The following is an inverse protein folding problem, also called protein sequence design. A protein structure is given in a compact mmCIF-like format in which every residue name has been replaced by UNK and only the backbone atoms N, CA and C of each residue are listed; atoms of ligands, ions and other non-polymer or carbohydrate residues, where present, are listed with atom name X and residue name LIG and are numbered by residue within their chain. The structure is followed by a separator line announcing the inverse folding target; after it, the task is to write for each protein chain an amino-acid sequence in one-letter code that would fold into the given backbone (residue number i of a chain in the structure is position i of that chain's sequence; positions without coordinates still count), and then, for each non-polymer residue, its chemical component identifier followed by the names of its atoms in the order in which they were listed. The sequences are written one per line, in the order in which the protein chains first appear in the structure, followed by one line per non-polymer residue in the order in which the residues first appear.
data_IF_654986253025
#
_entry.id   IF_654986253025
#
_cell.length_a   1.000
_cell.length_b   1.000
_cell.length_c   1.000
_cell.angle_alpha   90.00
_cell.angle_beta   90.00
_cell.angle_gamma   90.00
#
_symmetry.space_group_name_H-M   'P 1'
#
loop_
_entity.id
_entity.type
_entity.pdbx_description
1 polymer ?
#
# COMPACT_ATOMS: atom_id res chain seq x y z
N UNK A 1 9.55 -5.08 1.96
CA UNK A 1 9.79 -3.92 1.63
C UNK A 1 11.00 -3.48 2.34
N UNK A 2 11.20 -3.18 3.08
CA UNK A 2 13.17 -3.06 3.93
C UNK A 2 14.00 -3.51 3.29
N UNK A 3 14.03 -4.71 2.61
CA UNK A 3 15.04 -5.40 1.81
C UNK A 3 15.56 -4.53 0.36
N UNK A 4 14.28 -4.28 -0.13
CA UNK A 4 14.04 -3.00 -1.07
C UNK A 4 14.84 -1.85 -1.13
N UNK A 5 14.57 -1.30 -0.24
CA UNK A 5 14.97 -0.08 0.39
C UNK A 5 16.72 -0.25 0.27
N UNK A 6 17.32 -0.79 1.12
CA UNK A 6 18.36 -1.58 1.33
C UNK A 6 19.44 -1.60 -0.29
N UNK A 7 18.50 -2.66 -0.98
CA UNK A 7 19.21 -2.47 -1.66
C UNK A 7 19.05 -1.11 -3.37
N UNK A 8 18.27 -0.32 -3.17
CA UNK A 8 18.31 0.84 -3.86
C UNK A 8 19.27 1.76 -2.86
N UNK A 9 19.67 1.84 -1.65
CA UNK A 9 19.97 2.89 -1.11
C UNK A 9 21.61 2.34 -0.84
N UNK A 10 22.23 0.89 -1.03
CA UNK A 10 23.57 0.36 -1.47
C UNK A 10 23.44 0.46 -3.09
N UNK A 11 22.91 0.93 -4.27
CA UNK A 11 23.11 1.22 -5.40
C UNK A 11 23.18 2.18 -5.40
N UNK A 12 22.65 3.48 -4.98
CA UNK A 12 23.18 4.67 -4.75
C UNK A 12 24.40 5.59 -4.16
N UNK A 13 24.83 4.74 -2.97
CA UNK A 13 26.25 4.31 -2.67
C UNK A 13 27.37 4.72 -3.42
N UNK A 14 26.99 3.43 -4.33
CA UNK A 14 28.34 3.01 -5.27
C UNK A 14 27.80 3.64 -6.40
N UNK A 15 27.13 4.26 -6.82
CA UNK A 15 26.68 5.05 -8.50
C UNK A 15 26.62 3.86 -9.38
N UNK A 16 26.25 2.62 -8.89
CA UNK A 16 26.33 1.92 -10.17
C UNK A 16 24.65 2.18 -10.74
N UNK A 17 24.75 2.07 -12.06
CA UNK A 17 23.91 2.23 -13.52
C UNK A 17 22.74 2.89 -12.86
N UNK A 18 22.89 4.16 -12.34
CA UNK A 18 21.54 4.94 -11.95
C UNK A 18 20.03 4.72 -12.62
N UNK A 19 20.06 4.68 -14.17
CA UNK A 19 19.00 4.65 -15.13
C UNK A 19 18.66 3.27 -14.73
N UNK A 20 19.04 2.12 -14.30
CA UNK A 20 18.69 0.70 -14.33
C UNK A 20 17.97 0.60 -13.16
N UNK A 21 18.47 1.44 -11.93
CA UNK A 21 18.00 1.44 -10.58
C UNK A 21 16.91 2.16 -10.82
N UNK A 22 16.55 3.62 -11.27
CA UNK A 22 15.29 4.31 -11.56
C UNK A 22 14.22 3.24 -12.26
N UNK A 23 14.30 2.54 -13.39
CA UNK A 23 13.45 1.86 -14.12
C UNK A 23 12.66 0.91 -13.32
N UNK A 24 14.06 0.04 -12.08
CA UNK A 24 13.23 -0.65 -11.29
C UNK A 24 12.80 -0.20 -10.49
N UNK A 25 13.02 1.09 -9.73
CA UNK A 25 12.11 1.78 -8.49
C UNK A 25 10.65 2.03 -9.42
N UNK A 26 10.51 2.23 -10.46
CA UNK A 26 9.26 2.90 -11.25
C UNK A 26 8.23 1.27 -11.61
N UNK A 27 9.23 0.23 -11.59
CA UNK A 27 8.45 -0.87 -12.30
C UNK A 27 7.95 -1.28 -10.56
N UNK A 28 8.57 -1.48 -9.21
CA UNK A 28 8.17 -1.53 -8.42
C UNK A 28 7.14 -0.76 -7.48
N UNK A 29 7.19 0.72 -7.93
CA UNK A 29 5.98 1.66 -7.34
C UNK A 29 4.96 1.50 -7.92
N UNK A 30 4.72 0.72 -9.22
CA UNK A 30 3.39 0.14 -9.93
C UNK A 30 2.92 -0.70 -9.40
N UNK A 31 3.72 -1.96 -9.16
CA UNK A 31 3.14 -2.96 -8.48
C UNK A 31 2.52 -2.80 -6.90
N UNK A 32 3.13 -2.17 -6.23
CA UNK A 32 2.45 -1.81 -4.58
C UNK A 32 1.10 -1.02 -4.78
N UNK A 33 1.42 0.43 -6.54
CA UNK A 33 0.08 1.11 -6.70
C UNK A 33 -1.19 -0.14 -6.86
N UNK A 34 -0.60 -1.30 -7.23
CA UNK A 34 -1.98 -2.39 -8.11
C UNK A 34 -2.37 -2.44 -6.71
N UNK A 35 -1.56 -3.22 -5.83
CA UNK A 35 -2.00 -3.70 -4.40
C UNK A 35 -2.70 -2.99 -3.65
N UNK A 36 -2.25 -1.48 -3.65
CA UNK A 36 -3.04 -0.59 -2.81
C UNK A 36 -4.84 -0.73 -3.61
N UNK A 37 -4.73 -0.37 -4.76
CA UNK A 37 -5.79 -0.72 -5.54
C UNK A 37 -7.40 -2.02 -5.14
N UNK A 38 -6.04 -2.93 -4.87
CA UNK A 38 -7.08 -4.42 -4.87
C UNK A 38 -7.07 -3.97 -3.05
N UNK A 39 -6.33 -3.44 -2.40
CA UNK A 39 -6.34 -3.23 -0.85
C UNK A 39 -7.87 -2.41 -1.00
N UNK A 40 -8.00 -1.14 -1.26
CA UNK A 40 -9.40 -0.38 -1.21
C UNK A 40 -10.52 -1.09 -2.23
N UNK A 41 -10.44 -1.45 -2.78
CA UNK A 41 -11.41 -2.37 -3.54
C UNK A 41 -12.18 -3.47 -2.57
N UNK A 42 -11.15 -4.20 -1.68
CA UNK A 42 -11.68 -5.04 -0.47
C UNK A 42 -12.21 -4.58 0.78
N UNK A 43 -11.78 -3.23 1.18
CA UNK A 43 -12.03 -2.62 2.36
C UNK A 43 -13.41 -2.03 1.70
N UNK A 44 -13.65 -2.02 0.42
CA UNK A 44 -14.71 -1.16 0.01
C UNK A 44 -15.77 -2.38 0.01
N UNK A 45 -15.27 -3.29 -0.34
CA UNK A 45 -16.55 -4.13 -0.29
C UNK A 45 -16.93 -4.68 1.09
N UNK A 46 -15.78 -5.01 1.97
CA UNK A 46 -16.15 -5.38 3.26
C UNK A 46 -16.99 -4.02 4.36
N UNK A 47 -16.71 -3.50 4.06
CA UNK A 47 -17.59 -1.70 4.22
C UNK A 47 -19.06 -2.17 3.55
N UNK A 48 -19.23 -2.07 3.02
CA UNK A 48 -20.60 -2.63 2.12
C UNK A 48 -21.13 -3.97 3.12
N UNK A 49 -20.56 -4.78 2.95
CA UNK A 49 -21.43 -6.03 3.99
C UNK A 49 -21.63 -5.57 5.57
N UNK A 50 -20.78 -4.68 6.11
CA UNK A 50 -20.88 -4.38 7.61
C UNK A 50 -22.10 -3.58 7.17
N UNK A 51 -22.34 -2.47 6.39
CA UNK A 51 -23.24 -1.91 6.15
C UNK A 51 -24.52 -2.76 5.73
N UNK A 52 -25.12 -3.53 5.18
CA UNK A 52 -26.26 -4.54 4.40
C UNK A 52 -26.04 -5.64 6.19
N UNK A 53 -24.89 -5.67 6.88
CA UNK A 53 -25.41 -6.49 8.11
C UNK A 53 -25.89 -5.38 9.36
N UNK A 54 -26.00 -4.73 9.49
CA UNK A 54 -26.25 -3.60 10.15
C UNK A 54 -27.46 -3.15 10.12
N UNK A 55 -28.63 -3.59 8.53
CA UNK A 55 -29.60 -3.15 8.05
C UNK A 55 -30.30 -4.26 8.71
N UNK A 56 -29.75 -5.50 7.90
CA UNK A 56 -30.66 -6.86 8.01
C UNK A 56 -30.81 -6.63 9.96
N UNK A 57 -29.51 -6.93 10.83
CA UNK A 57 -29.97 -6.95 12.35
C UNK A 57 -30.80 -6.11 13.14
N UNK A 58 -30.99 -4.85 12.14
CA UNK A 58 -31.69 -4.12 12.72
C UNK A 58 -33.31 -4.31 12.56
N UNK A 59 -33.50 -5.32 11.17
CA UNK A 59 -34.78 -5.33 10.85
C UNK A 59 -35.59 -6.69 11.38
N UNK A 60 -34.46 -7.66 11.35
CA UNK A 60 -34.40 -9.17 11.89
C UNK A 60 -34.52 -10.04 13.31
N UNK A 61 -33.70 -8.68 14.26
CA UNK A 61 -33.44 -8.78 15.65
C UNK A 61 -32.89 -10.20 15.69
N UNK A 62 -31.65 -10.71 15.12
CA UNK A 62 -31.22 -12.17 15.34
C UNK A 62 -30.16 -11.58 16.04
N UNK A 63 -29.53 -11.75 17.09
CA UNK A 63 -28.96 -11.93 18.24
C UNK A 63 -27.41 -12.32 17.16
N UNK A 64 -27.35 -13.49 16.25
CA UNK A 64 -26.37 -14.04 15.17
C UNK A 64 -26.01 -12.96 14.43
N UNK A 65 -26.14 -11.89 13.91
CA UNK A 65 -26.09 -11.06 12.60
C UNK A 65 -25.44 -10.06 13.94
N UNK A 66 -25.22 -9.87 14.77
CA UNK A 66 -24.43 -8.85 15.69
C UNK A 66 -23.14 -9.61 15.86
N UNK A 67 -23.09 -10.82 16.02
CA UNK A 67 -21.62 -11.72 16.14
C UNK A 67 -21.05 -11.62 14.81
N UNK A 68 -21.99 -11.69 13.71
CA UNK A 68 -21.53 -11.29 12.05
C UNK A 68 -20.88 -9.95 12.33
N UNK A 69 -21.50 -9.05 12.50
CA UNK A 69 -21.17 -7.48 12.16
C UNK A 69 -19.81 -7.39 13.52
N UNK A 70 -19.56 -8.09 14.49
CA UNK A 70 -18.08 -7.94 14.98
C UNK A 70 -16.79 -8.85 14.28
N UNK A 71 -17.25 -9.51 13.83
CA UNK A 71 -16.59 -10.09 13.07
C UNK A 71 -15.62 -9.84 11.74
N UNK A 72 -16.90 -9.09 10.86
CA UNK A 72 -16.76 -8.37 9.84
C UNK A 72 -16.22 -7.40 10.29
N UNK A 73 -16.72 -6.88 11.72
CA UNK A 73 -15.41 -4.84 11.76
C UNK A 73 -14.17 -5.42 12.41
N UNK A 74 -14.12 -6.33 12.90
CA UNK A 74 -12.48 -6.70 13.20
C UNK A 74 -11.76 -6.87 12.14
N UNK A 75 -12.31 -7.90 11.03
CA UNK A 75 -11.78 -8.41 9.28
C UNK A 75 -11.49 -6.92 9.07
N UNK A 76 -12.46 -5.84 9.08
CA UNK A 76 -12.25 -4.75 8.39
C UNK A 76 -10.91 -3.72 8.75
N UNK A 77 -10.96 -3.79 10.22
CA UNK A 77 -10.11 -3.16 11.16
C UNK A 77 -8.52 -3.76 10.91
N UNK A 78 -8.25 -4.54 10.74
CA UNK A 78 -6.74 -5.27 10.46
C UNK A 78 -6.81 -5.03 8.92
N UNK A 79 -7.77 -4.92 7.69
CA UNK A 79 -7.91 -4.58 6.36
C UNK A 79 -7.21 -2.98 6.51
N UNK A 80 -7.96 -2.40 7.33
CA UNK A 80 -7.74 -0.66 7.40
C UNK A 80 -5.68 -0.64 7.48
N UNK A 81 -5.61 -1.56 8.43
CA UNK A 81 -3.79 -1.43 9.19
C UNK A 81 -2.75 -1.91 8.49
N UNK A 82 -3.54 -2.50 7.43
CA UNK A 82 -2.52 -3.30 6.39
C UNK A 82 -2.81 -2.33 5.23
N UNK A 83 -3.35 -1.56 4.76
CA UNK A 83 -3.40 -0.38 4.23
C UNK A 83 -2.58 0.03 4.44
N UNK A 84 -2.86 1.38 5.70
CA UNK A 84 -1.77 1.96 6.05
C UNK A 84 0.18 1.47 5.85
N UNK A 85 0.16 -0.05 6.22
CA UNK A 85 1.37 0.03 6.35
C UNK A 85 2.06 -0.11 4.99
N UNK A 86 1.24 -0.37 3.87
CA UNK A 86 1.56 -0.52 2.70
C UNK A 86 1.59 0.77 2.02
N UNK A 87 0.79 2.34 2.33
CA UNK A 87 1.14 3.41 2.05
C UNK A 87 2.05 4.06 1.97
N UNK A 88 2.82 3.52 3.59
CA UNK A 88 3.83 4.07 4.40
C UNK A 88 5.22 3.35 3.62
N UNK A 89 5.08 2.67 2.75
CA UNK A 89 6.16 2.07 2.13
C UNK A 89 6.33 2.89 1.00
N UNK A 90 5.13 2.77 -0.07
CA UNK A 90 4.96 3.67 -0.90
C UNK A 90 5.63 5.01 -0.98
N UNK A 91 5.20 5.69 0.00
CA UNK A 91 5.81 7.14 0.61
C UNK A 91 7.23 6.90 0.35
N UNK A 92 8.07 5.58 1.17
CA UNK A 92 9.42 5.50 1.42
C UNK A 92 10.32 5.46 0.07
N UNK A 93 9.63 4.37 -0.90
CA UNK A 93 9.65 4.09 -2.20
C UNK A 93 10.20 5.41 -3.40
N UNK A 94 8.77 6.45 -3.24
CA UNK A 94 8.87 7.90 -3.90
C UNK A 94 9.88 8.82 -3.26
N UNK A 95 10.15 8.70 -2.06
CA UNK A 95 11.60 9.60 -1.81
C UNK A 95 12.55 9.49 -1.96
N UNK A 96 12.83 7.91 -2.00
CA UNK A 96 14.49 7.54 -3.01
C UNK A 96 14.71 7.56 -4.41
N UNK A 97 13.11 7.14 -4.73
CA UNK A 97 13.12 7.24 -6.43
C UNK A 97 13.21 9.04 -7.05
N UNK A 98 13.11 9.50 -6.26
CA UNK A 98 13.18 11.51 -6.65
C UNK A 98 14.48 11.42 -6.02
N UNK A 99 15.24 11.42 -5.20
CA UNK A 99 16.66 11.62 -4.81
C UNK A 99 16.96 10.87 -6.00
N UNK A 100 17.31 9.71 -6.74
CA UNK A 100 17.94 9.48 -8.12
C UNK A 100 17.65 10.16 -9.17
N UNK A 101 16.24 10.04 -9.37
CA UNK A 101 16.34 11.35 -10.13
C UNK A 101 17.17 12.43 -10.27
N UNK A 102 17.11 12.95 -9.27
CA UNK A 102 17.56 14.61 -8.91
C UNK A 102 19.12 14.21 -9.16
N UNK A 103 19.64 12.83 -8.99
CA UNK A 103 20.76 12.70 -9.03
C UNK A 103 21.67 12.49 -10.05
N UNK A 104 20.49 11.87 -11.30
CA UNK A 104 20.85 11.83 -12.73
C UNK A 104 20.93 13.42 -13.48
N UNK A 105 19.38 14.06 -13.25
CA UNK A 105 19.85 15.09 -13.87
C UNK A 105 20.80 15.88 -13.32
N UNK A 106 21.44 16.13 -12.10
CA UNK A 106 22.43 16.99 -11.47
C UNK A 106 23.64 16.89 -11.89
N UNK A 107 23.65 15.39 -12.59
CA UNK A 107 25.01 14.72 -13.61
C UNK A 107 24.93 15.41 -14.74
N UNK A 108 23.73 15.67 -15.55
CA UNK A 108 23.60 15.70 -17.13
C UNK A 108 23.88 17.44 -16.93
N UNK A 109 23.37 18.25 -16.04
CA UNK A 109 23.64 19.79 -16.20
C UNK A 109 25.33 20.40 -15.64
N UNK A 110 26.28 19.20 -15.52
CA UNK A 110 27.56 19.76 -15.02
C UNK A 110 28.65 19.16 -15.97
#
# INVERSE_FOLDING_TARGET
MLEQEKILLNALKYEDDLEKIYEYSKTQIAWISHERLVHLLITLYFGMLVLISVFAAVILRYILLGVLFAILTIVFMFYIVHYYRLENGVQRLYKISNQIYNKINKKDDK
#
